data_IF_775838733709
#
_entry.id   IF_775838733709
#
_cell.length_a   1.000
_cell.length_b   1.000
_cell.length_c   1.000
_cell.angle_alpha   90.00
_cell.angle_beta   90.00
_cell.angle_gamma   90.00
#
_symmetry.space_group_name_H-M   'P 1'
#
loop_
_entity.id
_entity.type
_entity.pdbx_description
1 polymer ?
#
# COMPACT_ATOMS: atom_id res chain seq x y z
N UNK A 1 53.38 -11.12 9.48
CA UNK A 1 52.66 -9.72 9.89
C UNK A 1 52.20 -10.02 8.38
N UNK A 2 50.58 -10.38 8.23
CA UNK A 2 49.87 -11.11 7.45
C UNK A 2 49.36 -9.49 6.38
N UNK A 3 49.36 -9.76 5.48
CA UNK A 3 49.42 -9.08 4.17
C UNK A 3 48.06 -8.68 3.93
N UNK A 4 46.91 -9.17 4.79
CA UNK A 4 45.54 -9.19 4.84
C UNK A 4 45.09 -7.44 5.55
N UNK A 5 46.37 -7.05 6.26
CA UNK A 5 45.63 -5.83 7.55
C UNK A 5 45.72 -5.00 7.13
N UNK A 6 47.21 -4.83 6.45
CA UNK A 6 47.47 -3.38 5.65
C UNK A 6 46.35 -3.00 4.07
N UNK A 7 45.42 -3.57 3.64
CA UNK A 7 44.64 -3.28 2.83
C UNK A 7 42.59 -2.74 3.20
N UNK A 8 42.65 -2.95 4.61
CA UNK A 8 41.09 -2.66 4.98
C UNK A 8 40.95 -1.28 5.13
N UNK A 9 41.90 -0.10 5.40
CA UNK A 9 41.73 1.03 6.02
C UNK A 9 41.80 1.99 4.41
N UNK A 10 41.68 1.49 3.39
CA UNK A 10 41.98 1.88 2.01
C UNK A 10 40.54 1.63 1.43
N UNK A 11 40.00 0.70 1.91
CA UNK A 11 38.50 0.42 1.27
C UNK A 11 37.44 1.11 1.48
N UNK A 12 37.04 1.97 0.41
CA UNK A 12 35.38 2.23 0.31
C UNK A 12 34.81 2.15 1.30
N UNK A 13 34.30 0.78 1.07
CA UNK A 13 33.18 0.38 1.69
C UNK A 13 33.67 0.43 3.46
N UNK A 14 34.92 -0.06 3.69
CA UNK A 14 35.15 0.00 5.46
C UNK A 14 34.88 1.60 5.74
N UNK A 15 35.20 2.64 4.97
CA UNK A 15 35.39 4.17 5.21
C UNK A 15 34.10 4.58 5.69
N UNK A 16 33.15 4.18 4.59
CA UNK A 16 31.91 4.18 4.66
C UNK A 16 31.20 3.98 5.29
N UNK A 17 31.12 2.84 6.13
CA UNK A 17 30.42 1.93 7.63
C UNK A 17 30.06 2.03 7.97
N UNK A 18 30.72 3.82 8.99
CA UNK A 18 30.55 4.80 9.74
C UNK A 18 30.27 5.95 9.48
N UNK A 19 28.97 6.04 10.43
CA UNK A 19 27.87 7.13 10.03
C UNK A 19 28.39 8.40 10.50
N UNK A 20 29.16 9.01 11.15
CA UNK A 20 30.13 9.69 11.52
C UNK A 20 30.89 10.24 10.19
N UNK A 21 31.42 9.29 9.40
CA UNK A 21 32.29 9.52 8.17
C UNK A 21 31.59 9.62 7.27
N UNK A 22 30.24 8.67 7.21
CA UNK A 22 28.98 9.68 6.09
C UNK A 22 29.04 10.95 6.39
N UNK A 23 28.30 11.10 7.37
CA UNK A 23 28.18 12.65 7.48
C UNK A 23 29.41 13.57 7.34
N UNK A 24 30.48 13.38 7.65
CA UNK A 24 31.73 14.36 7.23
C UNK A 24 31.81 14.46 5.74
N UNK A 25 31.21 13.06 4.74
CA UNK A 25 31.80 13.31 3.55
C UNK A 25 29.83 14.53 3.14
N UNK A 26 29.12 14.41 3.97
CA UNK A 26 27.79 15.27 3.50
C UNK A 26 28.28 16.80 3.66
N UNK A 27 28.44 16.78 4.61
CA UNK A 27 29.11 18.46 5.42
C UNK A 27 30.06 18.70 4.17
N UNK A 28 31.21 18.10 3.83
CA UNK A 28 31.96 18.23 2.91
C UNK A 28 31.16 18.56 1.48
N UNK A 29 30.34 17.64 1.13
CA UNK A 29 29.63 17.75 -0.24
C UNK A 29 29.04 19.30 -0.80
N UNK A 30 28.58 20.15 0.72
CA UNK A 30 28.01 21.27 0.52
C UNK A 30 29.13 22.52 0.98
N UNK A 31 30.02 22.33 -0.06
CA UNK A 31 31.02 23.29 0.26
C UNK A 31 32.31 23.01 -0.57
N UNK A 32 32.93 24.01 -1.52
CA UNK A 32 33.91 24.05 -2.13
C UNK A 32 35.24 22.76 -1.23
N UNK A 33 35.50 23.70 0.03
CA UNK A 33 36.53 23.32 0.85
C UNK A 33 36.36 24.15 2.34
N UNK A 34 36.51 22.94 3.40
CA UNK A 34 36.39 23.42 4.84
C UNK A 34 37.73 23.24 5.86
N UNK A 35 37.83 24.06 6.78
CA UNK A 35 39.06 24.05 7.69
C UNK A 35 38.86 23.24 9.12
N UNK A 36 39.15 22.25 10.28
CA UNK A 36 39.23 21.85 10.55
C UNK A 36 38.34 22.14 11.64
N UNK A 37 38.53 23.37 12.05
CA UNK A 37 37.81 23.87 13.18
C UNK A 37 35.92 24.21 12.51
N UNK A 38 35.72 24.70 10.91
CA UNK A 38 34.28 24.45 10.81
C UNK A 38 33.69 23.32 10.80
N UNK A 39 34.47 22.12 10.62
CA UNK A 39 34.00 20.89 10.95
C UNK A 39 33.52 20.06 12.30
N UNK A 40 34.07 20.28 13.05
CA UNK A 40 34.13 20.08 14.42
C UNK A 40 33.27 20.44 15.03
N UNK A 41 32.63 21.82 14.90
CA UNK A 41 31.17 21.89 15.95
C UNK A 41 30.25 21.27 15.23
N UNK A 42 29.88 20.37 14.17
CA UNK A 42 28.99 19.70 13.51
C UNK A 42 28.62 18.69 14.19
N UNK A 43 30.16 17.86 15.12
CA UNK A 43 29.94 17.05 16.21
C UNK A 43 30.30 16.71 17.36
N UNK A 44 29.14 16.09 18.11
CA UNK A 44 29.52 16.05 19.66
C UNK A 44 30.99 15.53 20.18
N UNK A 45 31.58 15.10 19.51
CA UNK A 45 32.97 14.26 19.59
C UNK A 45 33.98 15.45 19.68
N UNK A 46 35.27 14.91 20.06
CA UNK A 46 36.28 16.43 20.21
C UNK A 46 37.07 16.50 18.74
N UNK A 47 37.83 17.68 18.58
CA UNK A 47 38.93 17.74 16.74
C UNK A 47 39.76 16.61 17.08
N UNK A 48 39.81 15.98 17.76
CA UNK A 48 41.23 14.29 17.68
C UNK A 48 40.04 13.67 17.16
N UNK A 49 38.95 13.15 17.78
CA UNK A 49 38.04 11.97 17.14
C UNK A 49 38.19 12.78 15.44
N UNK A 50 37.53 13.49 15.27
CA UNK A 50 37.15 14.53 13.74
C UNK A 50 38.40 13.90 13.19
N UNK A 51 39.59 14.67 13.50
CA UNK A 51 40.52 14.53 12.28
C UNK A 51 41.16 13.40 12.25
N UNK A 52 40.60 11.87 12.82
CA UNK A 52 41.03 10.44 12.92
C UNK A 52 40.28 9.97 12.06
N UNK A 53 38.34 10.56 11.79
CA UNK A 53 37.78 10.45 11.20
C UNK A 53 37.86 10.61 9.54
N UNK A 54 38.58 12.32 9.29
CA UNK A 54 39.16 12.73 8.49
C UNK A 54 40.30 11.66 7.74
N UNK A 55 41.32 11.43 8.67
CA UNK A 55 42.42 10.53 8.17
C UNK A 55 41.80 9.25 7.36
N UNK A 56 40.85 8.69 7.76
CA UNK A 56 40.47 7.56 7.73
C UNK A 56 40.44 7.91 5.97
N UNK A 57 38.65 8.47 5.79
CA UNK A 57 38.12 9.22 4.76
C UNK A 57 39.80 9.70 3.60
N UNK A 58 40.39 9.94 3.88
CA UNK A 58 41.91 10.70 3.13
C UNK A 58 42.55 9.13 2.54
N UNK A 59 42.78 8.37 4.08
CA UNK A 59 43.06 7.10 3.12
C UNK A 59 42.57 6.25 2.18
N UNK A 60 40.74 6.13 2.09
CA UNK A 60 39.85 5.55 1.39
C UNK A 60 40.02 6.70 -0.14
N UNK A 61 41.01 7.56 -0.26
CA UNK A 61 40.68 8.72 -1.13
C UNK A 61 39.23 9.44 -1.33
N UNK A 62 38.30 8.70 -0.07
CA UNK A 62 37.27 10.16 -0.30
C UNK A 62 37.00 11.79 0.19
N UNK A 63 38.27 11.84 0.82
CA UNK A 63 38.60 12.92 1.30
C UNK A 63 40.16 13.66 0.95
N UNK A 64 40.20 14.77 0.06
CA UNK A 64 41.70 15.31 0.03
C UNK A 64 41.90 16.27 1.17
N UNK A 65 42.89 16.62 1.63
CA UNK A 65 43.56 17.61 2.22
C UNK A 65 44.43 18.03 1.83
N UNK A 66 44.60 20.02 1.96
CA UNK A 66 45.31 20.79 1.29
C UNK A 66 45.85 21.78 2.68
N UNK A 67 46.92 22.08 3.08
CA UNK A 67 47.69 23.12 3.92
C UNK A 67 47.76 24.29 3.23
N UNK A 68 46.86 25.34 4.24
CA UNK A 68 46.42 27.03 3.63
C UNK A 68 47.03 27.63 5.18
N UNK A 69 48.41 28.50 4.74
CA UNK A 69 48.95 29.54 5.96
C UNK A 69 49.21 28.07 6.99
N UNK A 70 47.68 28.36 8.45
CA UNK A 70 48.62 27.64 9.67
C UNK A 70 47.35 26.45 9.63
N UNK A 71 46.29 26.19 8.28
CA UNK A 71 45.49 25.49 8.28
C UNK A 71 45.40 24.15 8.08
N UNK A 72 44.59 23.01 7.76
CA UNK A 72 44.50 22.17 6.72
C UNK A 72 42.49 22.41 6.36
N UNK A 73 42.71 22.27 5.11
CA UNK A 73 41.45 22.44 4.30
C UNK A 73 41.09 20.95 3.64
N UNK A 74 39.84 20.73 4.01
CA UNK A 74 39.57 19.29 3.54
C UNK A 74 38.04 19.34 2.60
N UNK A 75 38.61 18.66 1.47
CA UNK A 75 37.31 18.48 0.06
C UNK A 75 37.16 17.26 0.30
N UNK A 76 35.63 16.83 -0.55
CA UNK A 76 35.59 15.87 -1.05
C UNK A 76 36.09 15.27 -2.03
N UNK A 77 36.21 14.14 -2.09
CA UNK A 77 36.92 13.47 -3.54
C UNK A 77 35.37 12.44 -3.98
N UNK A 78 34.62 12.34 -4.32
CA UNK A 78 33.51 11.66 -4.63
C UNK A 78 33.61 10.57 -5.55
N UNK A 79 34.71 10.40 -6.66
CA UNK A 79 35.20 9.32 -7.32
C UNK A 79 35.18 8.29 -6.84
N UNK A 80 35.52 7.66 -5.72
CA UNK A 80 35.63 6.54 -4.84
C UNK A 80 34.16 6.09 -4.49
N UNK A 81 33.59 6.55 -4.57
CA UNK A 81 32.19 6.09 -4.27
C UNK A 81 31.27 5.64 -5.50
N UNK A 82 31.80 5.61 -6.76
CA UNK A 82 31.47 4.83 -7.69
C UNK A 82 31.22 3.85 -7.68
N UNK A 83 32.71 2.98 -7.21
CA UNK A 83 32.13 1.95 -6.74
C UNK A 83 31.52 0.60 -5.73
N UNK A 84 31.36 2.03 -4.46
CA UNK A 84 29.60 1.51 -3.98
C UNK A 84 28.53 1.71 -4.84
N UNK A 85 28.21 2.74 -5.97
CA UNK A 85 27.22 2.80 -6.63
C UNK A 85 27.11 1.81 -7.33
N UNK A 86 28.51 0.95 -8.33
CA UNK A 86 28.03 0.37 -8.77
C UNK A 86 27.82 -1.38 -8.44
N UNK A 87 27.89 -1.20 -7.39
CA UNK A 87 27.67 -2.06 -6.17
C UNK A 87 25.89 -2.51 -5.60
N UNK A 88 25.44 -1.25 -5.67
CA UNK A 88 24.05 -0.99 -5.20
C UNK A 88 23.30 -1.18 -6.41
N UNK A 89 23.82 -0.67 -7.71
CA UNK A 89 23.41 -0.72 -8.88
C UNK A 89 22.70 -2.59 -9.28
N UNK A 90 23.90 -3.56 -8.98
CA UNK A 90 23.02 -4.84 -9.49
C UNK A 90 22.17 -5.06 -8.38
N UNK A 91 22.19 -4.69 -7.78
CA UNK A 91 20.58 -5.01 -6.57
C UNK A 91 19.54 -4.40 -6.75
N UNK A 92 19.71 -3.27 -7.54
CA UNK A 92 18.45 -2.01 -8.13
C UNK A 92 17.34 -3.07 -8.71
N UNK A 93 17.98 -4.30 -9.60
CA UNK A 93 16.88 -5.26 -9.92
C UNK A 93 16.15 -5.75 -9.07
N UNK A 94 16.90 -6.98 -7.99
CA UNK A 94 15.50 -7.12 -6.61
C UNK A 94 14.51 -6.42 -6.39
N UNK A 95 14.45 -5.12 -6.29
CA UNK A 95 13.94 -4.06 -5.45
C UNK A 95 12.98 -3.86 -6.58
N UNK A 96 12.97 -3.51 -7.92
CA UNK A 96 11.88 -3.94 -9.14
C UNK A 96 11.23 -4.24 -9.59
N UNK A 97 12.18 -5.67 -9.24
CA UNK A 97 11.14 -6.95 -9.62
C UNK A 97 10.23 -7.12 -8.44
N UNK A 98 10.40 -6.71 -6.84
CA UNK A 98 9.62 -7.13 -5.94
C UNK A 98 8.50 -6.20 -6.14
N UNK A 99 9.02 -4.29 -6.21
CA UNK A 99 7.65 -3.66 -6.32
C UNK A 99 6.87 -4.05 -7.78
N UNK A 100 7.21 -4.19 -9.06
CA UNK A 100 6.77 -4.97 -9.83
C UNK A 100 5.32 -5.83 -9.52
N UNK A 101 6.12 -6.84 -9.31
CA UNK A 101 5.30 -7.93 -8.40
C UNK A 101 4.12 -7.59 -6.95
N UNK A 102 4.45 -6.88 -6.70
CA UNK A 102 3.19 -5.63 -6.05
C UNK A 102 2.12 -5.22 -6.48
N UNK A 103 2.95 -4.24 -7.54
CA UNK A 103 2.09 -3.64 -8.50
C UNK A 103 1.28 -4.19 -9.57
N UNK A 104 2.15 -5.60 -9.79
CA UNK A 104 0.59 -6.31 -10.60
C UNK A 104 -0.69 -7.09 -9.41
N UNK A 105 0.16 -7.77 -8.09
CA UNK A 105 -0.92 -7.90 -7.09
C UNK A 105 -2.03 -7.22 -6.78
N UNK A 106 -1.38 -5.92 -6.84
CA UNK A 106 -2.43 -4.39 -6.53
C UNK A 106 -3.18 -4.33 -7.85
N UNK A 107 -2.98 -4.24 -9.28
CA UNK A 107 -3.42 -4.19 -10.08
C UNK A 107 -4.24 -5.12 -10.29
N UNK A 108 -4.12 -6.72 -10.16
CA UNK A 108 -4.82 -7.28 -10.01
C UNK A 108 -6.08 -7.77 -8.84
N UNK A 109 -6.18 -6.90 -7.54
CA UNK A 109 -6.83 -6.75 -6.71
C UNK A 109 -7.49 -5.41 -6.75
N UNK A 110 -6.75 -4.64 -7.41
CA UNK A 110 -7.65 -3.23 -7.91
C UNK A 110 -8.63 -3.22 -9.30
N UNK A 111 -9.12 -4.37 -9.66
CA UNK A 111 -10.20 -4.54 -10.44
C UNK A 111 -11.03 -3.17 -10.61
N UNK A 112 -10.74 -2.26 -11.30
CA UNK A 112 -11.91 -1.00 -10.71
C UNK A 112 -13.01 -1.38 -11.00
N UNK A 113 -14.21 -1.49 -9.94
CA UNK A 113 -15.65 -2.16 -9.89
C UNK A 113 -16.10 -1.89 -10.93
N UNK A 114 -17.03 -2.22 -11.71
CA UNK A 114 -17.69 -2.21 -13.05
C UNK A 114 -19.17 -1.58 -12.61
N UNK A 115 -19.19 -1.63 -10.87
CA UNK A 115 -20.53 -0.54 -10.90
C UNK A 115 -20.07 -0.41 -9.25
N UNK A 116 -19.80 0.79 -8.34
CA UNK A 116 -19.81 1.14 -7.39
C UNK A 116 -21.27 2.31 -6.84
N UNK A 117 -21.63 1.94 -5.38
CA UNK A 117 -22.99 2.82 -5.13
C UNK A 117 -21.63 3.22 -3.50
N UNK A 118 -22.02 4.31 -2.50
CA UNK A 118 -22.35 4.70 -1.94
C UNK A 118 -23.48 5.14 -0.99
N UNK A 119 -24.06 4.92 0.44
CA UNK A 119 -24.88 4.85 1.29
C UNK A 119 -23.92 5.65 2.35
N UNK A 120 -25.30 6.52 2.67
CA UNK A 120 -24.66 7.22 4.07
C UNK A 120 -26.14 7.04 5.26
N UNK A 121 -25.65 6.89 6.15
CA UNK A 121 -26.92 6.17 7.36
C UNK A 121 -26.55 7.14 8.41
N UNK A 122 -27.00 7.45 9.45
CA UNK A 122 -26.78 8.54 11.08
C UNK A 122 -27.19 7.08 11.51
N UNK A 123 -26.61 6.00 11.97
CA UNK A 123 -26.66 4.92 12.70
C UNK A 123 -24.92 4.49 13.01
N UNK A 124 -25.33 3.19 13.73
CA UNK A 124 -24.08 2.60 14.12
C UNK A 124 -23.39 1.50 13.23
N UNK A 125 -21.85 1.01 13.08
CA UNK A 125 -21.41 0.25 12.76
C UNK A 125 -21.66 -1.35 13.03
N UNK A 126 -22.74 -1.45 14.12
CA UNK A 126 -22.76 -2.58 14.45
C UNK A 126 -24.51 -3.22 13.74
N UNK A 127 -25.14 -1.77 13.71
CA UNK A 127 -26.73 -2.09 12.92
C UNK A 127 -26.51 -2.22 11.86
N UNK A 128 -25.17 -1.27 10.84
CA UNK A 128 -25.20 -1.60 9.64
C UNK A 128 -24.69 -3.12 8.75
N UNK A 129 -24.12 -3.34 10.05
CA UNK A 129 -23.14 -5.16 9.92
C UNK A 129 -23.63 -6.10 10.05
N UNK A 130 -24.67 -6.20 10.75
CA UNK A 130 -26.14 -6.70 11.02
C UNK A 130 -26.76 -6.58 10.47
N UNK A 131 -27.03 -5.48 9.26
CA UNK A 131 -27.79 -5.45 8.25
C UNK A 131 -27.36 -6.22 6.74
N UNK A 132 -26.11 -6.46 6.77
CA UNK A 132 -25.29 -6.51 5.91
C UNK A 132 -25.26 -8.57 6.20
N UNK A 133 -24.87 -9.25 7.28
CA UNK A 133 -24.80 -9.87 8.11
C UNK A 133 -25.75 -10.95 8.45
N UNK A 134 -27.15 -10.51 8.92
CA UNK A 134 -28.42 -11.26 9.59
C UNK A 134 -29.41 -11.77 8.38
N UNK A 135 -29.82 -13.06 7.99
CA UNK A 135 -30.31 -13.34 7.32
C UNK A 135 -31.70 -13.29 7.27
N UNK A 136 -32.48 -12.72 8.57
CA UNK A 136 -33.59 -12.54 8.34
C UNK A 136 -33.70 -10.53 7.92
N UNK A 137 -32.81 -10.28 8.16
CA UNK A 137 -32.60 -8.48 8.21
C UNK A 137 -32.20 -8.38 6.81
N UNK A 138 -31.30 -9.14 5.83
CA UNK A 138 -30.59 -9.14 5.05
C UNK A 138 -32.73 -9.23 3.80
N UNK A 139 -33.27 -10.28 4.45
CA UNK A 139 -34.71 -10.94 3.74
C UNK A 139 -35.43 -9.72 3.59
N UNK A 140 -35.17 -8.75 4.61
CA UNK A 140 -36.46 -7.19 4.81
C UNK A 140 -35.93 -6.61 3.13
N UNK A 141 -34.33 -6.56 2.91
CA UNK A 141 -34.28 -5.45 1.53
C UNK A 141 -33.77 -5.99 0.70
N UNK A 142 -32.90 -7.10 0.74
CA UNK A 142 -32.31 -7.49 -0.55
C UNK A 142 -33.79 -8.39 -1.17
N UNK A 143 -33.74 -10.13 -0.36
CA UNK A 143 -34.50 -11.02 -0.84
C UNK A 143 -34.67 -12.01 0.18
N UNK A 144 -35.60 -13.49 0.36
CA UNK A 144 -35.28 -14.70 0.68
C UNK A 144 -34.29 -15.06 1.24
N UNK A 145 -33.72 -15.58 1.95
CA UNK A 145 -32.42 -16.37 1.62
C UNK A 145 -32.03 -17.12 2.77
N UNK A 146 -30.77 -18.04 2.98
CA UNK A 146 -30.38 -19.30 3.60
C UNK A 146 -28.72 -18.76 3.89
N UNK A 147 -28.60 -17.26 4.19
CA UNK A 147 -27.07 -16.90 4.30
C UNK A 147 -27.06 -16.67 5.68
N UNK A 148 -25.42 -17.12 5.41
CA UNK A 148 -24.39 -17.55 7.36
C UNK A 148 -23.11 -16.94 6.91
N UNK A 149 -22.57 -16.03 7.38
CA UNK A 149 -21.51 -15.53 8.06
C UNK A 149 -20.40 -16.49 7.96
N UNK A 150 -20.07 -17.44 6.92
CA UNK A 150 -18.92 -18.12 6.80
C UNK A 150 -18.13 -18.18 5.42
N UNK A 151 -16.54 -17.77 5.58
CA UNK A 151 -16.25 -18.40 4.62
C UNK A 151 -16.32 -19.50 3.58
N UNK A 152 -16.76 -19.68 2.15
CA UNK A 152 -17.14 -20.53 1.68
C UNK A 152 -18.38 -21.34 1.62
N UNK A 153 -19.48 -20.82 2.43
CA UNK A 153 -20.96 -20.92 2.47
C UNK A 153 -21.22 -20.49 1.14
N UNK A 154 -21.91 -21.40 0.85
CA UNK A 154 -23.26 -21.38 -0.53
C UNK A 154 -24.31 -21.03 -0.01
N UNK A 155 -24.79 -19.92 -1.02
CA UNK A 155 -26.35 -19.37 -0.18
C UNK A 155 -27.08 -19.06 -1.31
N UNK A 156 -28.62 -19.02 -1.18
CA UNK A 156 -29.15 -18.29 -2.68
C UNK A 156 -30.51 -17.04 -2.00
N UNK A 157 -30.37 -15.92 -2.64
CA UNK A 157 -31.50 -14.77 -2.49
C UNK A 157 -32.27 -15.62 -3.40
N UNK A 158 -33.72 -15.44 -2.95
CA UNK A 158 -34.72 -15.99 -3.67
C UNK A 158 -35.82 -14.81 -4.08
N UNK A 159 -35.82 -14.38 -5.22
CA UNK A 159 -37.12 -13.16 -5.89
C UNK A 159 -38.04 -13.80 -5.98
N UNK A 160 -39.44 -13.07 -6.55
CA UNK A 160 -40.08 -13.42 -7.21
C UNK A 160 -39.94 -14.08 -8.90
N UNK A 161 -40.51 -15.23 -9.12
CA UNK A 161 -40.10 -15.81 -10.49
C UNK A 161 -40.92 -14.87 -11.07
N UNK A 162 -40.08 -14.64 -12.74
CA UNK A 162 -40.65 -14.46 -14.00
C UNK A 162 -40.67 -14.92 -14.93
N UNK A 163 -41.30 -15.15 -16.05
CA UNK A 163 -41.25 -16.07 -17.58
C UNK A 163 -39.84 -15.60 -17.71
N UNK A 164 -38.93 -14.59 -17.54
CA UNK A 164 -37.33 -14.63 -18.03
C UNK A 164 -36.74 -15.28 -17.20
N UNK A 165 -36.90 -15.38 -15.52
CA UNK A 165 -35.67 -16.08 -15.06
C UNK A 165 -36.23 -16.21 -13.84
N UNK A 166 -35.97 -17.39 -13.16
CA UNK A 166 -36.35 -17.97 -11.87
C UNK A 166 -36.20 -17.74 -10.55
N UNK A 167 -36.03 -16.31 -10.57
CA UNK A 167 -35.74 -15.79 -9.63
C UNK A 167 -34.87 -16.00 -8.05
N UNK A 168 -33.68 -16.75 -8.64
CA UNK A 168 -32.61 -17.79 -7.68
C UNK A 168 -31.40 -16.54 -8.08
N UNK A 169 -30.53 -16.06 -6.97
CA UNK A 169 -29.18 -15.80 -7.44
C UNK A 169 -28.84 -16.47 -6.48
N UNK A 170 -27.19 -17.50 -7.31
CA UNK A 170 -26.49 -18.43 -6.56
C UNK A 170 -25.27 -17.79 -6.05
N UNK A 171 -24.61 -17.58 -4.49
CA UNK A 171 -24.35 -16.88 -3.98
C UNK A 171 -22.83 -17.88 -3.34
N UNK A 172 -21.74 -17.49 -2.60
CA UNK A 172 -21.00 -17.88 -2.17
C UNK A 172 -19.87 -16.90 -1.28
N UNK A 173 -20.22 -16.96 -0.41
CA UNK A 173 -19.33 -16.01 0.69
C UNK A 173 -17.83 -16.43 0.64
N UNK A 174 -17.19 -15.75 0.33
CA UNK A 174 -15.67 -15.49 -0.23
C UNK A 174 -14.45 -14.75 0.57
N UNK A 175 -15.08 -13.14 1.58
CA UNK A 175 -13.99 -12.78 2.71
C UNK A 175 -14.72 -12.50 3.76
N UNK A 176 -14.76 -11.94 4.84
CA UNK A 176 -15.34 -11.53 6.09
C UNK A 176 -14.07 -10.87 6.65
N UNK A 177 -14.38 -9.66 7.07
CA UNK A 177 -13.04 -9.04 7.49
C UNK A 177 -14.08 -8.43 8.69
N UNK A 178 -15.18 -8.57 9.74
CA UNK A 178 -16.09 -8.33 10.82
C UNK A 178 -14.94 -7.07 11.58
N UNK A 179 -16.13 -5.88 11.68
CA UNK A 179 -17.32 -5.96 10.81
C UNK A 179 -17.06 -4.65 9.84
N UNK A 180 -15.92 -4.16 9.08
CA UNK A 180 -15.59 -3.32 8.12
C UNK A 180 -16.06 -4.57 6.52
N UNK A 181 -16.08 -5.39 6.34
CA UNK A 181 -15.85 -5.47 4.91
C UNK A 181 -16.95 -7.42 4.27
N UNK A 182 -17.18 -7.37 3.63
CA UNK A 182 -17.55 -8.80 3.66
C UNK A 182 -18.00 -9.11 1.74
N UNK A 183 -17.59 -9.85 1.33
CA UNK A 183 -17.51 -10.36 -0.14
C UNK A 183 -17.85 -11.39 -0.31
N UNK A 184 -18.71 -11.90 -1.33
CA UNK A 184 -19.81 -12.91 -1.83
C UNK A 184 -19.79 -13.20 -3.53
N UNK A 185 -19.75 -14.12 -4.20
CA UNK A 185 -20.57 -14.24 -5.34
C UNK A 185 -21.77 -13.63 -5.61
N UNK A 186 -21.95 -13.84 -6.90
CA UNK A 186 -23.28 -13.01 -7.53
C UNK A 186 -23.18 -13.71 -8.56
N UNK A 187 -23.94 -14.91 -8.72
CA UNK A 187 -24.28 -15.60 -10.14
C UNK A 187 -25.79 -15.76 -10.51
N UNK A 188 -26.20 -15.08 -11.64
CA UNK A 188 -27.26 -14.70 -12.04
C UNK A 188 -27.34 -14.66 -13.75
N UNK A 189 -28.74 -15.11 -14.18
CA UNK A 189 -28.59 -15.11 -16.14
C UNK A 189 -27.24 -15.42 -16.42
N UNK A 190 -26.66 -16.35 -15.99
CA UNK A 190 -25.57 -17.18 -16.86
C UNK A 190 -24.09 -16.09 -16.72
N UNK A 191 -24.04 -15.64 -16.06
CA UNK A 191 -23.04 -14.96 -15.05
C UNK A 191 -22.64 -14.35 -13.86
N UNK A 192 -21.73 -14.93 -13.04
CA UNK A 192 -20.93 -14.64 -12.02
C UNK A 192 -20.27 -13.35 -11.98
N UNK A 193 -20.76 -12.50 -11.11
CA UNK A 193 -19.90 -11.61 -10.32
C UNK A 193 -19.23 -11.87 -9.23
N UNK A 194 -18.86 -10.53 -8.37
CA UNK A 194 -18.43 -10.43 -7.37
C UNK A 194 -19.30 -8.84 -6.94
N UNK A 195 -19.76 -9.32 -5.34
CA UNK A 195 -20.14 -8.17 -4.66
C UNK A 195 -19.13 -8.09 -3.41
N UNK A 196 -18.78 -6.89 -3.12
CA UNK A 196 -18.27 -6.60 -2.16
C UNK A 196 -18.95 -5.57 -1.35
N UNK A 197 -19.28 -5.62 0.09
CA UNK A 197 -19.46 -4.34 1.19
C UNK A 197 -18.46 -4.20 1.51
N UNK A 198 -18.05 -2.57 2.17
CA UNK A 198 -17.36 -1.73 3.03
C UNK A 198 -18.03 -0.88 3.87
N UNK A 199 -17.89 -1.08 4.88
CA UNK A 199 -18.38 -0.11 5.71
C UNK A 199 -17.18 0.60 6.84
N UNK A 200 -17.45 1.52 6.64
CA UNK A 200 -17.31 2.69 7.44
C UNK A 200 -17.54 3.48 8.20
N UNK A 201 -16.49 3.59 9.36
CA UNK A 201 -17.24 5.03 10.16
C UNK A 201 -16.67 6.24 10.30
N UNK A 202 -17.54 7.08 9.76
CA UNK A 202 -17.58 8.75 9.07
C UNK A 202 -17.86 9.47 10.46
N UNK A 203 -17.60 10.39 10.67
CA UNK A 203 -17.33 11.52 12.03
C UNK A 203 -19.14 12.18 11.96
N UNK A 204 -19.35 12.25 13.03
CA UNK A 204 -20.53 12.47 14.04
C UNK A 204 -22.04 11.28 13.79
N UNK A 205 -21.39 9.88 14.07
CA UNK A 205 -22.01 9.06 14.09
C UNK A 205 -22.60 8.26 12.58
N UNK A 206 -22.37 8.66 11.69
CA UNK A 206 -22.26 8.51 10.42
C UNK A 206 -21.70 7.22 10.11
N UNK A 207 -22.39 6.40 9.36
CA UNK A 207 -21.98 5.22 8.87
C UNK A 207 -21.73 5.21 7.31
N UNK A 208 -20.56 4.87 6.38
CA UNK A 208 -20.74 5.05 4.92
C UNK A 208 -20.68 3.58 5.00
N UNK A 209 -21.88 2.98 3.98
CA UNK A 209 -22.01 1.77 2.93
C UNK A 209 -21.30 2.07 1.76
N UNK A 210 -19.95 1.04 1.25
CA UNK A 210 -19.83 1.41 0.12
C UNK A 210 -20.23 -0.38 -0.68
N UNK A 211 -21.11 -0.38 -1.87
CA UNK A 211 -20.86 -1.28 -2.65
C UNK A 211 -20.06 -1.18 -3.99
N UNK A 212 -19.40 -2.69 -4.20
CA UNK A 212 -18.30 -2.34 -5.57
C UNK A 212 -18.64 -3.78 -5.96
N UNK A 213 -19.56 -3.42 -7.13
CA UNK A 213 -19.51 -5.69 -7.96
C UNK A 213 -18.67 -5.07 -9.26
N UNK A 214 -17.77 -6.18 -9.52
CA UNK A 214 -17.26 -6.84 -10.58
C UNK A 214 -17.32 -7.56 -10.79
N UNK A 215 -16.74 -8.19 -12.38
CA UNK A 215 -16.42 -9.22 -12.98
C UNK A 215 -17.66 -9.60 -14.04
N UNK A 216 -18.47 -8.26 -14.22
CA UNK A 216 -19.59 -8.41 -15.41
C UNK A 216 -18.44 -8.93 -17.11
N UNK A 217 -18.69 -10.01 -17.61
CA UNK A 217 -18.35 -10.24 -19.06
C UNK A 217 -18.50 -9.05 -19.90
N UNK A 218 -17.16 -8.48 -20.84
CA UNK A 218 -17.13 -7.70 -21.89
C UNK A 218 -18.24 -7.33 -22.66
N UNK A 219 -19.25 -8.49 -22.82
CA UNK A 219 -20.71 -8.23 -23.64
C UNK A 219 -21.40 -8.02 -22.67
N UNK A 220 -21.89 -8.25 -21.81
CA UNK A 220 -22.56 -7.34 -20.69
C UNK A 220 -22.25 -5.98 -20.45
N UNK A 221 -21.19 -5.31 -20.64
CA UNK A 221 -20.62 -4.56 -20.41
C UNK A 221 -20.72 -3.38 -21.63
N UNK A 222 -20.27 -4.13 -22.94
CA UNK A 222 -20.51 -3.39 -24.04
C UNK A 222 -22.69 -3.38 -24.44
N UNK A 223 -23.28 -3.91 -23.28
CA UNK A 223 -24.69 -3.34 -23.40
C UNK A 223 -25.11 -2.58 -23.16
N UNK A 224 -25.68 -1.49 -24.00
CA UNK A 224 -26.08 -0.11 -23.07
C UNK A 224 -27.28 -0.54 -22.09
N UNK A 225 -26.99 0.12 -20.92
CA UNK A 225 -27.96 0.04 -19.80
C UNK A 225 -27.43 -0.83 -18.90
N UNK A 226 -26.94 -1.71 -19.25
CA UNK A 226 -26.39 -3.02 -18.16
C UNK A 226 -26.19 -2.40 -16.81
N UNK A 227 -25.08 -2.21 -17.02
CA UNK A 227 -24.30 -1.45 -16.00
C UNK A 227 -25.18 -0.55 -14.85
N UNK A 228 -25.81 0.17 -15.48
CA UNK A 228 -26.75 1.16 -14.89
C UNK A 228 -28.33 0.40 -14.15
N UNK A 229 -28.48 -0.33 -15.33
CA UNK A 229 -29.49 -1.46 -14.76
C UNK A 229 -28.97 -2.19 -12.95
N UNK A 230 -27.88 -2.61 -13.41
CA UNK A 230 -27.64 -3.35 -11.99
C UNK A 230 -27.15 -2.28 -10.71
N UNK A 231 -26.74 -0.96 -11.07
CA UNK A 231 -26.73 -0.01 -10.07
C UNK A 231 -28.30 0.50 -9.46
N UNK A 232 -29.42 0.65 -10.38
CA UNK A 232 -30.35 1.26 -10.10
C UNK A 232 -31.16 0.10 -9.25
N UNK A 233 -30.69 -1.39 -9.21
CA UNK A 233 -30.84 -2.39 -8.88
C UNK A 233 -30.82 -2.27 -7.68
N UNK A 234 -29.51 -2.12 -7.12
CA UNK A 234 -28.42 -1.94 -6.16
C UNK A 234 -29.41 -1.03 -5.01
N UNK A 235 -29.10 0.35 -5.62
CA UNK A 235 -29.60 1.61 -4.98
C UNK A 235 -31.21 1.50 -4.29
N UNK A 236 -32.40 1.01 -5.66
CA UNK A 236 -33.48 0.54 -5.21
C UNK A 236 -33.74 -0.34 -3.96
N UNK A 237 -32.45 -1.70 -3.51
CA UNK A 237 -32.90 -2.45 -2.23
C UNK A 237 -32.27 -1.97 -1.36
N UNK A 238 -30.94 -0.85 -1.51
CA UNK A 238 -30.35 -0.11 -0.66
C UNK A 238 -31.42 1.31 0.22
N UNK A 239 -33.11 1.41 -0.41
CA UNK A 239 -33.87 2.36 -0.34
C UNK A 239 -34.39 1.84 0.88
N UNK A 240 -34.35 0.50 1.15
CA UNK A 240 -35.67 -0.27 2.19
C UNK A 240 -34.28 -0.22 3.53
N UNK A 241 -33.16 -0.18 3.33
CA UNK A 241 -32.13 0.05 4.61
C UNK A 241 -32.31 1.22 5.40
N UNK A 242 -32.50 2.29 4.56
CA UNK A 242 -32.92 3.59 5.17
C UNK A 242 -34.06 3.59 6.35
N UNK A 243 -34.96 2.68 6.65
CA UNK A 243 -35.98 2.58 6.92
C UNK A 243 -35.55 1.32 7.95
N UNK A 244 -35.16 0.12 7.67
CA UNK A 244 -34.33 -0.55 8.81
C UNK A 244 -33.31 -0.25 9.74
N UNK A 245 -32.78 0.88 9.33
CA UNK A 245 -31.26 1.36 10.33
C UNK A 245 -31.97 2.88 10.77
N UNK A 246 -32.82 3.32 10.82
CA UNK A 246 -33.16 4.46 11.25
C UNK A 246 -33.54 3.69 13.01
#
# INVERSE_FOLDING_TARGET
MDVNDMNQSKDVYNAIADPTRRELLRILANSKELPLYEITPHFKMGRTAVSKHLAILKEANLVTARKVGRETRYRLNAAPLQEVQNWVSFYENFWNESFLKLKQILEEQDMKPDVSVDFTFATTVEKVWNALTDSNVLAQWIWNNDFKAEVGHKFQFRAEPSEWWDGIVDCEVLTIDEPNSISYTWASAGETTTVVWTVTKEADNTVRLRLDQSGFSEETKAREGAIEGAKYGWTSMADKLTTILA
#
